data_IF_412692335440
#
_entry.id   IF_412692335440
#
_cell.length_a   1.000
_cell.length_b   1.000
_cell.length_c   1.000
_cell.angle_alpha   90.00
_cell.angle_beta   90.00
_cell.angle_gamma   90.00
#
_symmetry.space_group_name_H-M   'P 1'
#
loop_
_entity.id
_entity.type
_entity.pdbx_description
1 polymer ?
#
# COMPACT_ATOMS: atom_id res chain seq x y z
N UNK A 1 35.65 8.63 6.64
CA UNK A 1 34.82 9.13 6.02
C UNK A 1 33.37 7.99 6.40
N UNK A 2 32.49 8.68 6.80
CA UNK A 2 31.12 8.05 7.21
C UNK A 2 30.65 7.06 6.58
N UNK A 3 30.85 5.68 7.32
CA UNK A 3 30.25 4.68 6.68
C UNK A 3 28.59 5.16 6.47
N UNK A 4 28.07 5.02 4.73
CA UNK A 4 26.53 5.15 4.91
C UNK A 4 25.88 4.08 4.99
N UNK A 5 25.17 4.07 6.48
CA UNK A 5 24.39 2.38 6.25
C UNK A 5 23.10 2.56 5.72
N UNK A 6 23.69 1.66 4.94
CA UNK A 6 22.39 1.00 3.79
C UNK A 6 21.11 0.88 4.88
N UNK A 7 20.14 1.56 4.40
CA UNK A 7 18.72 1.26 5.37
C UNK A 7 18.16 0.88 4.14
N UNK A 8 17.45 -0.59 4.39
CA UNK A 8 17.06 -1.54 3.41
C UNK A 8 15.35 -1.56 3.87
N UNK A 9 14.85 -0.37 3.16
CA UNK A 9 13.56 -0.22 3.98
C UNK A 9 12.49 -1.53 3.56
N UNK A 10 12.01 -1.30 4.89
CA UNK A 10 10.05 -2.57 4.68
C UNK A 10 9.34 -1.66 4.32
N UNK A 11 8.44 -2.32 3.50
CA UNK A 11 6.87 -1.98 2.53
C UNK A 11 6.32 -2.51 3.14
N UNK A 12 5.66 -1.81 3.94
CA UNK A 12 4.31 -2.29 4.67
C UNK A 12 2.78 -2.13 3.86
N UNK A 13 2.36 -2.78 2.74
CA UNK A 13 1.67 -2.71 1.68
C UNK A 13 0.15 -3.19 2.30
N UNK A 14 -1.02 -1.97 2.70
CA UNK A 14 -2.53 -2.24 3.07
C UNK A 14 -2.86 -2.28 1.52
N UNK A 15 -3.18 -3.57 1.40
CA UNK A 15 -4.20 -3.96 0.11
C UNK A 15 -5.35 -3.85 0.79
N UNK A 16 -6.56 -3.96 0.11
CA UNK A 16 -8.19 -4.26 0.40
C UNK A 16 -9.49 -3.07 -0.54
N UNK A 17 -10.13 -3.88 -0.24
CA UNK A 17 -11.54 -2.84 -0.79
C UNK A 17 -11.34 -1.49 -0.31
N UNK A 18 -12.22 -0.89 -1.49
CA UNK A 18 -12.39 0.71 -0.57
C UNK A 18 -13.68 0.42 0.88
N UNK A 19 -13.11 1.56 1.81
CA UNK A 19 -13.57 1.72 2.93
C UNK A 19 -13.03 0.22 3.52
N UNK A 20 -12.04 -0.25 3.51
CA UNK A 20 -11.78 -1.50 4.77
C UNK A 20 -10.75 -0.76 5.47
N UNK A 21 -10.57 0.55 5.45
CA UNK A 21 -9.79 1.27 6.87
C UNK A 21 -8.38 1.38 6.53
N UNK A 22 -8.39 1.03 5.44
CA UNK A 22 -6.95 1.14 5.07
C UNK A 22 -5.58 2.51 5.25
N UNK A 23 -6.46 3.55 5.13
CA UNK A 23 -5.73 5.16 5.61
C UNK A 23 -5.66 5.27 6.93
N UNK A 24 -6.62 4.60 7.85
CA UNK A 24 -6.91 4.46 9.14
C UNK A 24 -6.01 3.98 9.53
N UNK A 25 -5.70 2.46 9.23
CA UNK A 25 -4.87 1.29 9.59
C UNK A 25 -3.10 1.85 9.26
N UNK A 26 -3.25 2.50 7.85
CA UNK A 26 -1.65 3.23 7.78
C UNK A 26 -1.39 3.97 8.60
N UNK A 27 -2.01 5.10 9.13
CA UNK A 27 -1.58 6.43 10.06
C UNK A 27 -1.38 5.34 11.89
N UNK A 28 -2.08 4.50 12.16
CA UNK A 28 -2.19 3.87 13.34
C UNK A 28 -1.12 2.94 13.30
N UNK A 29 -0.53 2.17 12.54
CA UNK A 29 0.49 1.08 12.00
C UNK A 29 2.10 2.29 12.56
N UNK A 30 1.90 3.17 11.47
CA UNK A 30 2.80 4.26 11.63
C UNK A 30 3.31 5.32 12.86
N UNK A 31 2.10 5.40 13.81
CA UNK A 31 2.02 6.06 14.98
C UNK A 31 2.89 5.33 15.79
N UNK A 32 2.33 3.94 16.08
CA UNK A 32 3.14 2.40 16.63
C UNK A 32 4.17 2.39 17.02
N UNK A 33 4.72 2.15 15.26
CA UNK A 33 5.81 2.04 14.74
C UNK A 33 6.77 3.10 15.26
N UNK A 34 6.38 4.22 14.98
CA UNK A 34 7.46 5.60 15.90
C UNK A 34 7.21 5.15 17.39
N UNK A 35 6.36 5.25 17.86
CA UNK A 35 6.20 5.21 19.59
C UNK A 35 7.48 3.86 20.01
N UNK A 36 7.42 2.91 19.13
CA UNK A 36 8.72 1.61 19.58
C UNK A 36 10.09 2.25 19.28
N UNK A 37 10.29 3.56 18.53
CA UNK A 37 11.64 3.86 17.86
C UNK A 37 11.99 3.69 16.57
N UNK A 38 10.60 3.08 15.82
CA UNK A 38 11.53 2.83 14.60
C UNK A 38 10.81 4.30 13.52
N UNK A 39 11.65 4.64 12.79
CA UNK A 39 11.50 5.60 11.73
C UNK A 39 10.90 5.23 10.68
N UNK A 40 10.06 5.21 10.74
CA UNK A 40 8.98 4.69 10.03
C UNK A 40 7.81 5.67 8.98
N UNK A 41 7.28 5.80 8.30
CA UNK A 41 6.95 7.07 7.33
C UNK A 41 5.84 6.80 6.57
N UNK A 42 4.61 7.29 6.31
CA UNK A 42 3.15 6.63 6.10
C UNK A 42 2.98 7.28 4.78
N UNK A 43 3.28 6.85 3.32
CA UNK A 43 2.55 7.19 2.38
C UNK A 43 1.17 7.03 1.76
N UNK A 44 0.97 8.66 1.94
CA UNK A 44 -0.01 8.57 1.47
C UNK A 44 -0.98 8.07 -0.02
N UNK A 45 -1.82 7.68 -0.15
CA UNK A 45 -2.54 7.47 -1.67
C UNK A 45 -2.50 8.69 -2.23
N UNK A 46 -1.84 9.15 -3.22
CA UNK A 46 -2.50 9.70 -4.35
C UNK A 46 -3.48 9.95 -5.16
N UNK A 47 -3.94 9.15 -5.74
CA UNK A 47 -5.02 8.98 -6.23
C UNK A 47 -6.36 9.35 -5.48
N UNK A 48 -6.29 9.37 -4.14
CA UNK A 48 -7.32 10.06 -3.24
C UNK A 48 -7.44 11.33 -3.67
N UNK A 49 -6.48 12.35 -3.46
CA UNK A 49 -6.14 13.54 -3.54
C UNK A 49 -7.29 14.15 -4.98
N UNK A 50 -7.29 13.23 -5.97
CA UNK A 50 -7.97 13.46 -7.39
C UNK A 50 -9.25 13.36 -7.20
N UNK A 51 -9.85 12.52 -6.24
CA UNK A 51 -10.98 12.32 -6.34
C UNK A 51 -11.97 13.86 -5.25
N UNK A 52 -11.09 14.14 -4.61
CA UNK A 52 -11.64 15.12 -4.04
C UNK A 52 -11.18 16.50 -4.41
N UNK A 53 -10.61 16.72 -6.24
CA UNK A 53 -10.48 17.72 -7.16
C UNK A 53 -11.69 17.34 -8.04
N UNK A 54 -12.22 16.52 -7.77
CA UNK A 54 -13.32 16.06 -8.86
C UNK A 54 -12.58 15.57 -10.27
N UNK A 55 -11.63 15.17 -9.99
CA UNK A 55 -10.65 14.99 -11.17
C UNK A 55 -11.13 13.20 -11.58
N UNK A 56 -12.19 12.77 -12.08
CA UNK A 56 -12.61 11.65 -13.08
C UNK A 56 -11.40 11.53 -13.72
N UNK A 57 -11.04 12.10 -14.69
CA UNK A 57 -10.15 11.85 -16.13
C UNK A 57 -9.39 11.05 -15.91
N UNK A 58 -8.25 11.72 -14.73
CA UNK A 58 -7.34 11.12 -14.54
C UNK A 58 -6.81 9.38 -13.98
N UNK A 59 -8.15 8.62 -13.73
CA UNK A 59 -8.25 7.79 -13.51
C UNK A 59 -7.98 6.75 -14.31
N UNK A 60 -8.81 7.24 -15.36
CA UNK A 60 -7.97 5.73 -16.90
C UNK A 60 -6.57 5.88 -17.61
N UNK A 61 -6.04 7.27 -16.42
CA UNK A 61 -4.22 7.28 -16.73
C UNK A 61 -3.42 6.27 -15.90
N UNK A 62 -3.68 5.33 -15.88
CA UNK A 62 -2.97 4.26 -14.70
C UNK A 62 -1.31 4.46 -14.46
N UNK A 63 -0.46 4.94 -15.58
CA UNK A 63 0.80 5.33 -16.04
C UNK A 63 0.97 6.71 -14.95
N UNK A 64 0.52 7.30 -14.99
CA UNK A 64 0.63 8.72 -13.95
C UNK A 64 0.20 8.50 -12.43
N UNK A 65 -0.97 8.05 -12.07
CA UNK A 65 -1.56 7.62 -11.28
C UNK A 65 -0.11 6.72 -10.07
N UNK A 66 0.46 5.70 -11.09
CA UNK A 66 1.48 4.83 -10.80
C UNK A 66 2.85 5.55 -10.33
N UNK A 67 3.28 6.62 -11.28
CA UNK A 67 4.71 7.21 -11.39
C UNK A 67 4.49 8.18 -9.99
N UNK A 68 3.13 9.03 -9.85
CA UNK A 68 3.12 9.51 -8.78
C UNK A 68 3.02 8.80 -7.32
N UNK A 69 2.56 7.79 -7.14
CA UNK A 69 2.67 6.92 -6.44
C UNK A 69 4.26 6.31 -6.08
N UNK A 70 4.73 6.20 -6.93
CA UNK A 70 6.27 5.85 -6.97
C UNK A 70 7.25 6.57 -6.77
N UNK A 71 6.76 7.68 -7.22
CA UNK A 71 7.75 8.73 -6.50
C UNK A 71 7.73 9.13 -5.15
N UNK A 72 6.24 9.25 -5.12
CA UNK A 72 6.15 9.33 -2.89
C UNK A 72 6.90 8.12 -2.48
N UNK A 73 6.83 7.08 -2.83
CA UNK A 73 7.44 5.96 -2.80
C UNK A 73 9.01 6.21 -2.22
N UNK A 74 9.30 6.42 -3.39
CA UNK A 74 11.00 6.67 -3.73
C UNK A 74 11.59 8.00 -2.76
N UNK A 75 11.03 8.77 -2.40
CA UNK A 75 11.22 9.54 -1.37
C UNK A 75 11.72 9.72 -0.27
N UNK A 76 11.42 8.26 0.46
CA UNK A 76 11.57 7.87 1.23
C UNK A 76 12.48 6.73 1.81
N UNK A 77 12.71 6.31 0.55
CA UNK A 77 13.48 4.72 0.19
C UNK A 77 14.77 5.20 1.14
N UNK A 78 15.49 3.89 1.49
CA UNK A 78 16.20 3.78 1.79
C UNK A 78 16.69 5.24 3.03
N UNK A 79 15.63 5.77 3.49
CA UNK A 79 16.20 6.95 4.40
C UNK A 79 15.21 6.91 5.51
N UNK A 80 14.63 5.70 5.56
CA UNK A 80 13.33 5.36 6.91
C UNK A 80 13.20 3.61 6.23
N UNK A 81 13.15 3.19 8.28
CA UNK A 81 13.76 1.74 8.23
C UNK A 81 11.93 1.13 7.93
N UNK A 82 11.08 1.94 7.79
CA UNK A 82 9.63 1.32 7.41
C UNK A 82 8.90 2.47 6.45
N UNK A 83 8.48 1.99 5.56
CA UNK A 83 7.53 2.79 4.92
C UNK A 83 6.21 1.56 4.88
N UNK A 84 4.79 2.69 5.44
CA UNK A 84 3.52 2.02 5.15
C UNK A 84 2.77 3.03 4.42
N UNK A 85 1.94 1.95 3.08
CA UNK A 85 1.27 2.12 2.21
C UNK A 85 0.18 1.68 1.85
N UNK A 86 -0.89 2.84 1.98
CA UNK A 86 -2.43 2.62 1.97
C UNK A 86 -3.00 2.47 0.80
N UNK A 87 -2.07 2.72 -0.41
CA UNK A 87 -1.98 2.37 -1.86
C UNK A 87 -1.19 1.87 -2.79
N UNK A 88 -0.90 0.45 -2.44
CA UNK A 88 0.28 0.20 -2.75
C UNK A 88 0.11 -0.61 -4.48
N UNK A 89 1.56 -0.47 -5.14
CA UNK A 89 1.58 -0.68 -6.36
C UNK A 89 1.31 -1.51 -7.41
N UNK A 90 0.60 -2.56 -6.32
CA UNK A 90 0.11 -3.50 -7.32
C UNK A 90 -1.65 -3.04 -7.82
N UNK A 91 -1.90 -1.95 -6.89
CA UNK A 91 -3.21 -1.57 -7.10
C UNK A 91 -3.29 -0.86 -8.70
N UNK A 92 -2.00 -0.71 -9.26
CA UNK A 92 -2.08 -0.12 -10.55
C UNK A 92 -1.88 -1.56 -11.63
N UNK A 93 -2.17 -2.12 -11.27
CA UNK A 93 -2.02 -3.57 -12.28
C UNK A 93 -3.45 -4.27 -12.10
N UNK A 94 -4.54 -3.89 -11.00
CA UNK A 94 -5.45 -4.31 -10.68
C UNK A 94 -6.23 -3.25 -11.41
N UNK A 95 -6.11 -2.19 -11.20
CA UNK A 95 -6.55 -1.15 -12.16
C UNK A 95 -6.59 -0.56 -13.17
N UNK A 96 -5.43 -0.99 -13.88
CA UNK A 96 -4.81 -0.97 -15.59
C UNK A 96 -5.99 -2.10 -15.97
N UNK A 97 -7.15 -1.01 -17.10
CA UNK A 97 -7.58 -1.28 -17.91
C UNK A 97 -7.38 -0.79 -19.32
N UNK A 98 -5.99 0.15 -19.49
CA UNK A 98 -5.67 0.28 -20.75
C UNK A 98 -5.03 -0.85 -21.79
N UNK A 99 -5.84 -0.84 -22.64
CA UNK A 99 -5.35 -2.17 -23.52
C UNK A 99 -3.56 -1.64 -24.83
N UNK A 100 -3.43 -0.65 -24.85
CA UNK A 100 -2.71 0.16 -25.22
C UNK A 100 -0.88 -0.22 -24.14
N UNK A 101 -1.39 0.29 -22.97
CA UNK A 101 -0.36 0.37 -22.03
C UNK A 101 -0.36 -1.72 -21.53
N UNK A 102 -0.92 -2.22 -21.69
CA UNK A 102 -1.30 -3.65 -21.49
C UNK A 102 -0.28 -4.29 -20.24
N UNK A 103 0.23 -5.11 -20.81
CA UNK A 103 0.89 -6.30 -20.34
C UNK A 103 2.11 -5.40 -19.84
N UNK A 104 2.98 -5.09 -20.44
CA UNK A 104 4.07 -4.25 -20.39
C UNK A 104 4.49 -3.45 -19.41
N UNK A 105 3.35 -2.49 -19.19
CA UNK A 105 2.90 -1.47 -17.82
C UNK A 105 2.98 -2.15 -16.92
N UNK A 106 2.17 -3.42 -16.43
CA UNK A 106 1.55 -4.41 -15.18
C UNK A 106 3.53 -5.22 -15.24
N UNK A 107 3.93 -5.52 -16.15
CA UNK A 107 5.32 -6.04 -15.99
C UNK A 107 6.53 -4.70 -15.27
N UNK A 108 5.90 -3.69 -15.82
CA UNK A 108 6.86 -1.89 -15.01
C UNK A 108 7.02 -1.82 -13.65
N UNK A 109 5.54 -2.12 -13.37
CA UNK A 109 4.71 -2.04 -11.86
C UNK A 109 5.36 -2.93 -10.89
N UNK A 110 5.68 -4.43 -11.24
CA UNK A 110 5.92 -5.63 -11.05
C UNK A 110 7.55 -5.41 -10.90
N UNK A 111 8.39 -4.64 -11.45
CA UNK A 111 9.37 -5.15 -11.61
C UNK A 111 10.00 -3.47 -10.73
N UNK A 112 9.59 -2.64 -10.55
CA UNK A 112 9.44 -1.70 -9.33
C UNK A 112 8.85 -1.93 -8.20
N UNK A 113 8.03 -2.56 -7.83
CA UNK A 113 7.41 -3.60 -6.83
C UNK A 113 8.13 -4.27 -6.06
N UNK A 114 8.60 -5.49 -7.16
CA UNK A 114 9.97 -6.26 -6.12
C UNK A 114 11.26 -5.52 -5.94
N UNK A 115 11.18 -4.37 -6.81
CA UNK A 115 12.55 -3.83 -5.72
C UNK A 115 12.55 -3.71 -4.74
N UNK A 116 11.71 -3.39 -3.86
CA UNK A 116 11.69 -3.17 -2.39
C UNK A 116 11.02 -4.04 -1.84
N UNK A 117 11.45 -4.27 -0.22
CA UNK A 117 11.22 -5.54 0.92
C UNK A 117 9.46 -5.65 1.07
N UNK A 118 8.57 -5.64 0.23
CA UNK A 118 7.48 -6.52 0.97
C UNK A 118 6.63 -6.55 1.86
N UNK A 119 5.94 -6.60 2.55
CA UNK A 119 4.88 -7.19 3.53
C UNK A 119 3.88 -6.20 3.22
N UNK A 120 3.07 -7.71 2.91
CA UNK A 120 1.56 -7.08 2.00
C UNK A 120 0.26 -7.88 3.51
N UNK A 121 -0.40 -7.00 3.38
CA UNK A 121 -1.82 -7.13 4.34
C UNK A 121 -3.25 -6.81 3.46
N UNK A 122 -3.77 -7.38 3.25
CA UNK A 122 -4.75 -7.99 2.80
C UNK A 122 -6.15 -7.48 3.86
N UNK A 123 -6.88 -6.05 3.99
CA UNK A 123 -7.48 -5.25 4.82
C UNK A 123 -9.01 -5.82 4.34
N UNK A 124 -9.47 -6.58 5.65
CA UNK A 124 -10.96 -7.09 4.78
C UNK A 124 -12.09 -6.39 6.03
N UNK A 125 -12.96 -5.47 5.32
CA UNK A 125 -13.64 -4.36 6.25
C UNK A 125 -14.49 -5.31 7.42
N UNK A 126 -14.57 -4.81 8.45
CA UNK A 126 -15.13 -5.26 9.72
C UNK A 126 -16.15 -4.22 10.33
N UNK A 127 -16.34 -2.81 9.67
CA UNK A 127 -17.34 -1.53 9.83
C UNK A 127 -18.67 -2.30 8.80
N UNK A 128 -19.44 -1.21 8.74
CA UNK A 128 -20.31 -0.05 7.76
C UNK A 128 -19.39 0.41 6.67
N UNK A 129 -20.08 0.47 5.34
CA UNK A 129 -19.74 0.91 4.12
C UNK A 129 -19.55 2.44 4.37
N UNK A 130 -19.12 3.17 4.60
CA UNK A 130 -18.47 4.47 4.28
C UNK A 130 -18.52 5.28 2.45
N UNK A 131 -19.49 6.15 2.33
CA UNK A 131 -19.78 6.63 1.10
C UNK A 131 -18.91 7.66 0.72
N UNK A 132 -18.49 8.60 1.74
CA UNK A 132 -17.90 10.15 1.51
C UNK A 132 -16.64 9.86 0.80
N UNK A 133 -15.94 10.41 0.58
CA UNK A 133 -14.80 10.17 -0.77
C UNK A 133 -14.04 9.04 -1.23
N UNK A 134 -15.74 7.98 -1.70
CA UNK A 134 -15.64 7.00 -2.48
C UNK A 134 -15.93 7.32 -3.98
N UNK A 135 -15.67 6.18 -4.93
CA UNK A 135 -15.78 6.17 -6.49
C UNK A 135 -16.89 5.28 -6.35
N UNK A 136 -16.62 3.99 -5.27
CA UNK A 136 -17.25 2.77 -5.37
C UNK A 136 -18.66 2.72 -4.66
N UNK A 137 -19.46 1.94 -4.90
CA UNK A 137 -20.70 1.32 -3.99
C UNK A 137 -20.52 0.31 -3.51
N UNK A 138 -20.96 -0.19 -2.44
CA UNK A 138 -20.54 -1.19 -1.58
C UNK A 138 -20.36 -2.69 -2.67
N UNK A 139 -21.16 -3.05 -3.09
CA UNK A 139 -21.33 -4.27 -3.99
C UNK A 139 -19.95 -4.31 -4.98
N UNK A 140 -19.40 -3.36 -5.82
CA UNK A 140 -18.48 -2.72 -6.65
C UNK A 140 -16.91 -2.77 -5.36
N UNK A 141 -17.14 -2.52 -4.05
CA UNK A 141 -16.12 -2.59 -3.25
C UNK A 141 -15.68 -3.74 -2.89
N UNK A 142 -16.86 -4.90 -2.71
CA UNK A 142 -16.70 -6.75 -2.91
C UNK A 142 -16.09 -7.12 -4.14
N UNK A 143 -16.22 -6.85 -5.02
CA UNK A 143 -15.84 -7.09 -6.14
C UNK A 143 -14.38 -6.51 -7.15
N UNK A 144 -14.38 -5.67 -6.21
CA UNK A 144 -12.70 -4.97 -6.25
C UNK A 144 -11.97 -5.96 -5.35
N UNK A 145 -12.07 -6.62 -3.78
CA UNK A 145 -11.78 -7.10 -3.20
C UNK A 145 -11.08 -8.70 -3.83
N UNK A 146 -12.71 -8.66 -4.31
CA UNK A 146 -11.94 -10.59 -5.06
C UNK A 146 -11.25 -10.27 -6.00
N UNK A 147 -10.85 -9.27 -7.17
CA UNK A 147 -9.81 -8.62 -7.98
C UNK A 147 -8.84 -8.38 -7.53
N UNK A 148 -8.62 -8.27 -6.07
CA UNK A 148 -7.07 -8.06 -5.19
C UNK A 148 -6.69 -9.55 -5.23
N UNK A 149 -7.28 -10.47 -4.68
CA UNK A 149 -7.07 -11.73 -4.02
C UNK A 149 -6.31 -12.67 -5.02
N UNK A 150 -7.70 -12.16 -6.65
CA UNK A 150 -7.43 -13.39 -7.79
C UNK A 150 -5.89 -13.13 -8.07
N UNK A 151 -5.63 -11.45 -7.83
CA UNK A 151 -4.26 -11.09 -8.99
C UNK A 151 -3.46 -11.34 -8.08
N UNK A 152 -3.14 -11.31 -6.89
CA UNK A 152 -2.12 -11.55 -5.90
C UNK A 152 -1.87 -13.06 -6.06
N UNK A 153 -2.86 -13.65 -6.04
CA UNK A 153 -2.77 -15.66 -6.30
C UNK A 153 -2.03 -15.90 -7.67
N UNK A 154 -2.74 -14.91 -8.71
CA UNK A 154 -1.42 -15.22 -10.00
C UNK A 154 -0.53 -14.50 -9.86
N UNK A 155 -0.16 -13.91 -9.25
CA UNK A 155 1.16 -13.36 -9.58
C UNK A 155 1.76 -14.15 -8.06
N UNK A 156 1.10 -14.76 -7.54
CA UNK A 156 2.03 -15.58 -6.43
C UNK A 156 2.69 -14.54 -5.12
N UNK A 157 1.92 -13.62 -4.89
CA UNK A 157 2.30 -12.70 -3.47
C UNK A 157 1.87 -13.22 -2.70
N UNK A 158 2.50 -13.84 -1.61
CA UNK A 158 2.13 -13.67 -0.14
C UNK A 158 1.12 -12.82 0.30
N UNK A 159 0.50 -12.92 0.90
CA UNK A 159 -0.16 -11.82 2.14
C UNK A 159 -1.09 -12.39 3.33
N UNK A 160 -1.06 -11.32 4.46
CA UNK A 160 -1.89 -12.02 5.35
C UNK A 160 -3.25 -11.07 5.23
N UNK A 161 -4.37 -12.01 5.86
CA UNK A 161 -6.14 -11.19 5.82
C UNK A 161 -5.87 -11.00 7.54
N UNK A 162 -6.31 -9.35 7.24
CA UNK A 162 -6.56 -8.60 8.58
C UNK A 162 -7.63 -7.40 8.72
N UNK A 163 -7.86 -6.77 9.60
CA UNK A 163 -8.64 -5.41 10.04
C UNK A 163 -7.85 -4.42 10.02
N UNK A 164 -8.79 -3.47 10.40
CA UNK A 164 -8.20 -1.87 10.19
C UNK A 164 -8.25 -2.00 11.96
N UNK A 165 -8.77 -3.42 12.56
CA UNK A 165 -8.75 -2.99 14.34
C UNK A 165 -7.71 -2.73 14.67
N UNK A 166 -7.62 -2.18 16.23
CA UNK A 166 -6.18 -1.32 16.78
C UNK A 166 -5.68 -2.66 17.65
N UNK A 167 -5.96 -3.85 17.72
CA UNK A 167 -5.41 -4.76 17.82
C UNK A 167 -4.45 -5.18 17.01
N UNK A 168 -5.09 -5.56 15.38
CA UNK A 168 -4.34 -6.04 14.30
C UNK A 168 -3.06 -4.99 13.76
N UNK A 169 -3.63 -3.53 14.52
CA UNK A 169 -3.06 -2.28 14.13
C UNK A 169 -1.34 -2.95 14.92
N UNK A 170 -1.81 -2.86 16.40
CA UNK A 170 -0.93 -3.27 17.17
C UNK A 170 0.06 -4.68 16.68
N UNK A 171 -0.57 -5.59 16.10
CA UNK A 171 0.38 -6.60 15.52
C UNK A 171 1.03 -6.22 14.74
N UNK A 172 0.89 -6.16 14.15
CA UNK A 172 1.57 -5.73 12.57
C UNK A 172 2.49 -4.85 13.01
N UNK A 173 2.88 -3.62 14.05
CA UNK A 173 3.38 -2.79 14.52
C UNK A 173 4.33 -3.63 14.92
N UNK A 174 4.54 -4.81 16.22
CA UNK A 174 4.80 -5.18 16.77
C UNK A 174 5.95 -6.04 15.99
N UNK A 175 4.97 -7.13 15.04
CA UNK A 175 5.91 -7.98 13.74
C UNK A 175 6.82 -7.01 13.33
N UNK A 176 6.66 -6.08 12.60
CA UNK A 176 7.34 -5.44 12.10
C UNK A 176 8.67 -4.81 12.66
N UNK A 177 8.13 -4.03 13.92
CA UNK A 177 9.47 -3.57 14.87
C UNK A 177 10.41 -4.56 15.52
N UNK A 178 9.90 -6.16 15.51
CA UNK A 178 10.88 -7.27 15.59
C UNK A 178 11.94 -7.08 14.90
N UNK A 179 10.89 -7.33 12.71
CA UNK A 179 12.23 -7.77 12.31
C UNK A 179 13.18 -6.02 11.91
N UNK A 180 12.71 -5.31 12.15
CA UNK A 180 13.50 -4.56 11.76
C UNK A 180 14.52 -4.56 12.80
N UNK A 181 14.41 -4.59 14.59
CA UNK A 181 15.48 -4.91 15.01
C UNK A 181 16.66 -5.84 14.97
N UNK A 182 15.83 -7.31 14.01
CA UNK A 182 16.43 -8.59 14.01
C UNK A 182 17.59 -8.03 12.94
N UNK A 183 17.45 -7.32 11.84
CA UNK A 183 18.23 -7.04 10.49
C UNK A 183 19.43 -5.73 11.07
N UNK A 184 19.51 -5.20 12.18
CA UNK A 184 20.26 -4.62 12.80
C UNK A 184 21.16 -5.39 13.55
N UNK A 185 21.36 -6.38 13.80
CA UNK A 185 22.38 -7.60 14.59
C UNK A 185 22.93 -7.80 13.89
#
# INVERSE_FOLDING_TARGET
MNEVIHIETIVVNLLGEPSAGKSTAAMDITARLKRKGINAEYVTEFAKDKVYENNQEVFKHQQYLFGKQSFRMGRVRDKVQVMVVDSPLLLHIIYNNDEVLGEKFNKTVLNVYNSYRNKNYLLVRNHAFENEGRIHNEDEARAVRKKIMDKLEELHIDYEITTSSENNCEIIATQIAEEVSANEQ
#
